data_IF_581231250538
#
_entry.id   IF_581231250538
#
_cell.length_a   1.000
_cell.length_b   1.000
_cell.length_c   1.000
_cell.angle_alpha   90.00
_cell.angle_beta   90.00
_cell.angle_gamma   90.00
#
_symmetry.space_group_name_H-M   'P 1'
#
loop_
_entity.id
_entity.type
_entity.pdbx_description
1 polymer ?
#
# COMPACT_ATOMS: atom_id res chain seq x y z
N UNK A 1 3.88 13.31 -9.23
CA UNK A 1 4.01 12.72 -10.21
C UNK A 1 3.35 11.59 -10.26
N UNK A 2 2.12 10.93 -10.77
CA UNK A 2 1.25 9.77 -11.74
C UNK A 2 2.75 8.72 -12.08
N UNK A 3 2.80 7.92 -11.62
CA UNK A 3 4.21 6.65 -12.03
C UNK A 3 3.18 5.66 -12.32
N UNK A 4 2.87 5.19 -13.66
CA UNK A 4 2.02 3.82 -13.75
C UNK A 4 2.35 2.47 -12.62
N UNK A 5 2.07 2.25 -11.99
CA UNK A 5 2.52 0.62 -11.29
C UNK A 5 3.43 -0.48 -12.04
N UNK A 6 4.37 -0.76 -11.68
CA UNK A 6 5.44 -1.64 -12.27
C UNK A 6 4.51 -3.05 -12.35
N UNK A 7 5.16 -3.82 -12.98
CA UNK A 7 4.39 -5.50 -12.91
C UNK A 7 4.46 -6.01 -11.72
N UNK A 8 5.75 -5.68 -11.29
CA UNK A 8 6.25 -6.39 -9.92
C UNK A 8 5.53 -6.11 -8.74
N UNK A 9 5.50 -4.14 -8.51
CA UNK A 9 4.09 -3.96 -8.02
C UNK A 9 2.72 -4.09 -7.93
N UNK A 10 2.62 -4.54 -9.05
CA UNK A 10 1.04 -4.97 -9.37
C UNK A 10 0.59 -6.54 -9.34
N UNK A 11 1.98 -7.60 -9.57
CA UNK A 11 1.67 -8.87 -8.65
C UNK A 11 1.78 -8.61 -7.65
N UNK A 12 3.04 -7.75 -6.81
CA UNK A 12 2.65 -8.30 -5.20
C UNK A 12 1.57 -7.70 -4.54
N UNK A 13 0.95 -6.42 -4.94
CA UNK A 13 -0.69 -6.54 -4.95
C UNK A 13 -1.16 -7.28 -5.37
N UNK A 14 -1.66 -8.10 -6.08
CA UNK A 14 -2.51 -9.31 -6.33
C UNK A 14 -2.27 -10.57 -5.44
N UNK A 15 -1.02 -10.64 -5.07
CA UNK A 15 -0.62 -11.58 -4.04
C UNK A 15 -0.84 -11.82 -2.70
N UNK A 16 -0.71 -10.30 -2.35
CA UNK A 16 -0.98 -9.62 -1.44
C UNK A 16 -3.00 -9.99 -0.92
N UNK A 17 -3.75 -9.65 -2.22
CA UNK A 17 -5.31 -9.92 -2.17
C UNK A 17 -5.45 -11.20 -2.44
N UNK A 18 -5.00 -11.70 -3.13
CA UNK A 18 -5.04 -13.54 -3.20
C UNK A 18 -4.84 -13.91 -1.39
N UNK A 19 -5.30 -13.63 -0.21
CA UNK A 19 -5.02 -14.43 0.91
C UNK A 19 -6.54 -15.13 1.07
N UNK A 20 -6.35 -16.35 1.47
CA UNK A 20 -7.35 -16.84 2.59
C UNK A 20 -8.21 -16.04 3.19
N UNK A 21 -9.32 -16.64 3.99
CA UNK A 21 -10.24 -16.12 4.44
C UNK A 21 -9.36 -15.95 6.18
N UNK A 22 -9.04 -14.76 6.77
CA UNK A 22 -8.69 -14.58 8.19
C UNK A 22 -7.18 -14.88 7.91
N UNK A 23 -6.33 -14.81 6.72
CA UNK A 23 -5.27 -15.02 6.83
C UNK A 23 -4.72 -13.43 6.13
N UNK A 24 -3.33 -13.29 6.68
CA UNK A 24 -2.49 -12.55 6.20
C UNK A 24 -1.34 -12.98 5.08
N UNK A 25 -0.71 -12.29 4.44
CA UNK A 25 0.41 -12.57 3.06
C UNK A 25 1.60 -11.95 3.46
N UNK A 26 2.61 -12.65 3.62
CA UNK A 26 4.06 -11.73 3.64
C UNK A 26 4.62 -12.09 2.32
N UNK A 27 5.19 -10.75 1.98
CA UNK A 27 6.14 -10.82 0.80
C UNK A 27 7.69 -10.37 1.05
N UNK A 28 8.36 -10.83 0.35
CA UNK A 28 9.82 -9.68 0.92
C UNK A 28 9.68 -9.52 -1.02
N UNK A 29 9.93 -8.31 -0.91
CA UNK A 29 9.99 -7.24 -1.63
C UNK A 29 11.57 -6.61 -1.76
N UNK A 30 12.38 -6.47 -2.93
CA UNK A 30 13.82 -5.76 -2.66
C UNK A 30 14.00 -4.60 -2.32
N UNK A 31 14.53 -3.50 -1.85
CA UNK A 31 14.98 -1.93 -1.55
C UNK A 31 14.75 -1.69 -3.38
N UNK A 32 14.13 -0.25 -3.62
CA UNK A 32 13.88 0.05 -4.81
C UNK A 32 12.80 -0.45 -5.77
N UNK A 33 12.31 -1.36 -4.94
CA UNK A 33 10.72 -2.17 -6.10
C UNK A 33 9.72 -1.22 -5.88
N UNK A 34 9.61 -0.21 -4.68
CA UNK A 34 8.80 0.77 -4.39
C UNK A 34 7.69 -0.01 -3.42
N UNK A 35 7.84 -0.79 -2.13
CA UNK A 35 6.78 -0.77 -0.68
C UNK A 35 6.27 -0.28 -0.85
N UNK A 36 6.61 1.02 -0.54
CA UNK A 36 5.15 2.34 0.21
C UNK A 36 4.15 2.64 -1.11
N UNK A 37 4.70 2.30 -2.21
CA UNK A 37 3.58 2.09 -3.30
C UNK A 37 2.95 1.20 -3.40
N UNK A 38 3.50 0.01 -2.99
CA UNK A 38 1.98 -1.28 -2.59
C UNK A 38 1.38 -1.36 -1.24
N UNK A 39 2.43 -0.59 -0.18
CA UNK A 39 1.11 -0.47 0.27
C UNK A 39 0.20 0.68 0.11
N UNK A 40 0.16 1.57 -0.04
CA UNK A 40 -0.59 2.85 -0.65
C UNK A 40 -1.63 2.29 -1.67
N UNK A 41 -1.49 1.49 -2.36
CA UNK A 41 -2.90 1.01 -3.42
C UNK A 41 -3.22 -0.48 -2.54
N UNK A 42 -2.62 -0.96 -1.82
CA UNK A 42 -3.57 -1.82 -0.83
C UNK A 42 -4.33 -1.40 0.28
N UNK A 43 -3.81 -0.30 0.89
CA UNK A 43 -4.42 0.36 1.99
C UNK A 43 -6.10 1.46 0.95
N UNK A 44 -5.68 1.50 0.31
CA UNK A 44 -6.96 2.44 -0.57
C UNK A 44 -7.84 1.25 -1.28
N UNK A 45 -7.45 -0.46 -1.56
CA UNK A 45 -8.31 -1.17 -2.07
C UNK A 45 -8.95 -1.39 -0.93
N UNK A 46 -8.22 -1.76 0.81
CA UNK A 46 -9.51 -2.33 1.88
C UNK A 46 -10.09 -0.80 2.07
N UNK A 47 -9.61 0.41 2.40
CA UNK A 47 -10.22 1.66 2.48
C UNK A 47 -11.82 1.22 1.52
N UNK A 48 -11.63 1.49 0.46
CA UNK A 48 -12.87 1.39 -0.62
C UNK A 48 -13.61 -0.02 -0.16
N UNK A 49 -13.20 -1.33 0.51
CA UNK A 49 -14.08 -2.04 1.11
C UNK A 49 -14.49 -1.45 2.60
N UNK A 50 -14.27 -0.81 2.79
CA UNK A 50 -14.93 0.22 4.45
C UNK A 50 -13.84 -0.76 5.44
N UNK A 51 -12.69 -1.39 5.51
CA UNK A 51 -12.11 -1.45 6.45
C UNK A 51 -10.74 -0.39 6.79
N UNK A 52 -10.72 -0.53 8.27
CA UNK A 52 -9.79 0.66 8.49
C UNK A 52 -8.17 0.07 8.58
N UNK A 53 -7.55 0.61 7.78
CA UNK A 53 -5.97 0.39 7.84
C UNK A 53 -5.09 1.08 7.93
N UNK A 54 -4.16 0.51 9.04
CA UNK A 54 -2.82 0.94 9.54
C UNK A 54 -1.74 0.71 9.06
N UNK A 55 -0.86 0.94 8.35
CA UNK A 55 0.07 0.78 7.36
C UNK A 55 1.52 1.19 8.49
N UNK A 56 2.10 0.39 9.21
CA UNK A 56 3.26 0.28 10.34
C UNK A 56 4.45 0.09 9.43
N UNK A 57 5.39 1.23 9.70
CA UNK A 57 6.99 1.18 9.79
C UNK A 57 7.55 1.48 10.89
N UNK A 58 8.96 0.92 10.17
CA UNK A 58 10.48 1.15 11.39
C UNK A 58 10.15 2.51 12.25
N UNK A 59 9.62 3.78 11.61
CA UNK A 59 10.17 4.83 12.47
C UNK A 59 9.00 5.53 12.32
N UNK A 60 9.04 6.29 13.10
CA UNK A 60 7.71 7.89 13.49
C UNK A 60 8.25 8.75 11.79
N UNK A 61 9.30 8.72 11.93
CA UNK A 61 9.81 9.33 10.44
C UNK A 61 9.74 9.12 9.39
N UNK A 62 9.94 7.39 9.18
CA UNK A 62 9.45 7.25 8.08
C UNK A 62 7.73 7.20 8.08
N UNK A 63 7.00 6.85 8.82
CA UNK A 63 5.40 7.46 8.87
C UNK A 63 4.86 8.49 8.50
N UNK A 64 5.38 9.51 8.97
CA UNK A 64 5.21 10.91 8.39
C UNK A 64 5.24 10.99 6.95
N UNK A 65 6.48 10.94 6.64
CA UNK A 65 7.77 11.37 5.43
C UNK A 65 6.57 9.92 4.28
N UNK A 66 6.03 8.83 4.73
CA UNK A 66 5.29 8.23 3.97
C UNK A 66 3.25 9.05 3.76
N UNK A 67 3.47 9.01 4.73
CA UNK A 67 1.77 9.95 5.05
C UNK A 67 1.49 10.64 4.29
N UNK A 68 2.69 11.76 4.35
CA UNK A 68 2.88 13.13 4.10
C UNK A 68 2.85 13.40 2.58
N UNK A 69 3.55 12.40 1.94
CA UNK A 69 3.83 12.17 0.27
C UNK A 69 2.42 11.28 -0.35
N UNK A 70 1.68 11.36 0.19
CA UNK A 70 0.53 10.07 0.01
C UNK A 70 -0.60 10.79 -0.43
N UNK A 71 -0.52 11.91 0.91
CA UNK A 71 -2.02 12.82 0.84
C UNK A 71 -2.57 13.28 -0.55
N UNK A 72 -1.45 13.61 -1.45
CA UNK A 72 -2.51 14.17 -2.31
C UNK A 72 -3.45 12.64 -3.48
N UNK A 73 -2.32 11.49 -3.30
CA UNK A 73 -3.15 10.51 -3.88
C UNK A 73 -4.32 9.87 -2.95
N UNK A 74 -4.42 10.22 -1.76
CA UNK A 74 -5.37 9.28 -1.31
C UNK A 74 -6.75 10.30 -1.03
N UNK A 75 -6.42 11.91 -1.70
CA UNK A 75 -7.61 12.63 -1.81
C UNK A 75 -8.39 12.12 -3.48
N UNK A 76 -8.25 11.34 -4.08
CA UNK A 76 -9.29 10.71 -5.04
C UNK A 76 -9.75 9.95 -4.28
N UNK A 77 -9.84 9.52 -2.87
CA UNK A 77 -10.73 8.10 -2.65
C UNK A 77 -11.88 8.93 -2.13
N UNK A 78 -13.42 8.16 -2.83
CA UNK A 78 -14.72 8.67 -2.35
C UNK A 78 -14.64 8.81 -0.60
N UNK A 79 -15.60 9.80 -0.10
CA UNK A 79 -15.76 9.67 1.15
C UNK A 79 -16.60 8.57 1.64
#
# INVERSE_FOLDING_TARGET
MGHVPRATQIIALLALLNKQTNQGRLLQVATGEGKSTICAMLATILALKKESVDIITTSPILAERDATARIPFFKYLPE
#
